data_IF_461607945807
#
_entry.id   IF_461607945807
#
_cell.length_a   1.000
_cell.length_b   1.000
_cell.length_c   1.000
_cell.angle_alpha   90.00
_cell.angle_beta   90.00
_cell.angle_gamma   90.00
#
_symmetry.space_group_name_H-M   'P 1'
#
loop_
_entity.id
_entity.type
_entity.pdbx_description
1 polymer ?
#
# COMPACT_ATOMS: atom_id res chain seq x y z
N UNK A 1 29.81 17.90 -20.15
CA UNK A 1 28.14 18.43 -20.68
C UNK A 1 27.30 19.39 -20.02
N UNK A 2 26.40 20.19 -20.30
CA UNK A 2 26.08 20.72 -19.23
C UNK A 2 24.66 20.78 -18.90
N UNK A 3 24.10 20.56 -17.39
CA UNK A 3 22.81 20.20 -17.04
C UNK A 3 22.26 21.43 -15.97
N UNK A 4 21.03 21.61 -16.49
CA UNK A 4 20.35 22.45 -15.51
C UNK A 4 19.23 21.61 -15.07
N UNK A 5 18.99 21.99 -13.69
CA UNK A 5 17.68 21.34 -13.01
C UNK A 5 16.87 22.56 -11.96
N UNK A 6 15.81 22.29 -12.55
CA UNK A 6 14.90 23.30 -11.80
C UNK A 6 13.74 23.10 -10.96
N UNK A 7 14.22 22.70 -9.58
CA UNK A 7 13.50 22.24 -8.53
C UNK A 7 12.40 23.13 -8.37
N UNK A 8 11.19 22.68 -8.18
CA UNK A 8 9.74 23.73 -7.68
C UNK A 8 9.42 23.17 -6.95
N UNK A 9 8.92 24.14 -5.70
CA UNK A 9 8.07 23.70 -4.21
C UNK A 9 6.31 23.91 -4.78
N UNK A 10 5.76 22.41 -4.73
CA UNK A 10 4.53 22.48 -4.34
C UNK A 10 3.41 22.92 -5.33
N UNK A 11 4.29 22.97 -6.99
CA UNK A 11 3.25 23.62 -8.26
C UNK A 11 2.93 21.96 -8.54
N UNK A 12 1.65 21.94 -8.32
CA UNK A 12 0.62 20.78 -8.93
C UNK A 12 0.79 20.62 -10.32
N UNK A 13 0.75 19.26 -11.01
CA UNK A 13 0.59 18.78 -12.70
C UNK A 13 -0.35 18.69 -12.88
N UNK A 14 -1.56 18.19 -12.34
CA UNK A 14 -2.74 18.16 -12.54
C UNK A 14 -3.59 19.46 -13.07
N UNK A 15 -2.89 21.07 -12.30
CA UNK A 15 -3.05 22.01 -12.88
C UNK A 15 -2.66 22.71 -13.72
N UNK A 16 -1.73 21.83 -14.52
CA UNK A 16 -1.42 22.51 -15.68
C UNK A 16 -2.16 22.24 -17.47
N UNK A 17 -1.98 23.56 -18.17
CA UNK A 17 -2.71 22.97 -19.25
C UNK A 17 -2.26 21.97 -20.15
N UNK A 18 -0.87 21.73 -20.05
CA UNK A 18 0.08 20.77 -20.62
C UNK A 18 -0.89 19.37 -20.24
N UNK A 19 -1.53 19.29 -19.36
CA UNK A 19 -2.06 18.10 -19.11
C UNK A 19 -3.80 18.04 -19.03
N UNK A 20 -4.35 19.53 -18.78
CA UNK A 20 -5.96 19.24 -18.33
C UNK A 20 -6.01 20.59 -19.73
N UNK A 21 -6.28 20.18 -21.04
CA UNK A 21 -6.69 21.31 -21.91
C UNK A 21 -7.65 21.90 -21.80
N UNK A 22 -8.53 22.28 -20.78
CA UNK A 22 -9.37 23.03 -20.55
C UNK A 22 -8.84 24.26 -19.78
N UNK A 23 -7.76 24.05 -18.84
CA UNK A 23 -7.37 25.01 -18.31
C UNK A 23 -6.52 25.88 -19.15
N UNK A 24 -6.49 27.27 -18.51
CA UNK A 24 -5.90 28.48 -19.52
C UNK A 24 -4.31 27.91 -19.41
N UNK A 25 -3.70 28.67 -20.17
CA UNK A 25 -2.17 28.25 -20.42
C UNK A 25 -1.87 29.29 -20.12
N UNK A 26 -0.93 29.18 -18.53
CA UNK A 26 -0.02 30.43 -18.05
C UNK A 26 1.66 30.51 -18.46
N UNK A 27 2.49 31.49 -18.21
CA UNK A 27 3.52 31.44 -18.19
C UNK A 27 4.37 30.52 -18.25
N UNK A 28 4.04 29.79 -17.11
CA UNK A 28 4.85 28.95 -16.96
C UNK A 28 4.94 27.37 -18.08
N UNK A 29 3.96 27.32 -18.36
CA UNK A 29 3.71 26.29 -19.93
C UNK A 29 4.00 27.02 -20.77
N UNK A 30 3.95 28.24 -21.04
CA UNK A 30 4.40 28.74 -21.95
C UNK A 30 6.48 28.78 -21.87
N UNK A 31 6.56 28.79 -20.40
CA UNK A 31 8.08 28.50 -20.24
C UNK A 31 8.64 27.01 -20.58
N UNK A 32 7.77 26.07 -20.46
CA UNK A 32 7.69 24.99 -20.35
C UNK A 32 7.78 24.51 -22.06
N UNK A 33 7.07 25.06 -22.85
CA UNK A 33 7.24 24.78 -24.18
C UNK A 33 8.31 25.58 -24.67
N UNK A 34 8.27 26.32 -24.53
CA UNK A 34 9.97 27.24 -24.84
C UNK A 34 11.36 26.56 -24.31
N UNK A 35 11.42 25.78 -23.58
CA UNK A 35 12.34 24.84 -23.22
C UNK A 35 12.20 23.44 -23.89
N UNK A 36 11.39 23.06 -24.20
CA UNK A 36 10.71 21.89 -24.98
C UNK A 36 11.16 20.51 -24.00
N UNK A 37 11.57 19.57 -25.15
CA UNK A 37 11.40 18.43 -24.39
C UNK A 37 11.04 17.29 -24.14
N UNK A 38 10.55 16.36 -23.03
CA UNK A 38 9.65 15.53 -22.89
C UNK A 38 8.71 16.09 -21.44
N UNK A 39 7.59 15.91 -21.70
CA UNK A 39 6.74 16.69 -20.24
C UNK A 39 5.59 15.33 -20.43
N UNK A 40 5.71 14.73 -18.69
CA UNK A 40 5.26 13.65 -18.19
C UNK A 40 3.53 13.67 -17.24
N UNK A 41 2.85 13.67 -18.16
CA UNK A 41 1.27 13.77 -17.81
C UNK A 41 1.23 13.23 -16.43
N UNK A 42 1.71 12.19 -16.32
CA UNK A 42 1.26 11.16 -15.00
C UNK A 42 2.75 11.44 -14.38
N UNK A 43 3.27 12.07 -13.78
CA UNK A 43 4.32 12.34 -13.22
C UNK A 43 3.97 12.40 -12.02
N UNK A 44 4.52 11.84 -10.78
CA UNK A 44 4.15 11.82 -9.09
C UNK A 44 4.95 11.36 -8.59
N UNK A 45 5.27 12.47 -7.21
CA UNK A 45 6.26 12.45 -5.91
C UNK A 45 5.71 10.94 -5.03
N UNK A 46 6.61 10.25 -4.79
CA UNK A 46 6.51 8.66 -3.61
C UNK A 46 6.64 9.63 -2.02
N UNK A 47 6.45 10.97 -2.17
CA UNK A 47 6.51 11.75 -0.61
C UNK A 47 5.94 13.11 -0.50
N UNK A 48 5.40 13.15 0.58
CA UNK A 48 4.42 14.87 0.29
C UNK A 48 4.76 15.59 0.78
N UNK A 49 5.93 15.81 0.93
CA UNK A 49 6.32 16.94 1.70
C UNK A 49 8.25 16.79 1.44
N UNK A 50 8.65 18.62 1.12
CA UNK A 50 10.19 18.85 0.35
C UNK A 50 11.40 17.79 1.13
N UNK A 51 11.38 17.84 2.51
CA UNK A 51 12.02 16.72 2.63
C UNK A 51 12.65 15.90 1.95
N UNK A 52 11.58 14.71 2.25
CA UNK A 52 11.65 13.25 1.74
C UNK A 52 11.26 12.98 0.34
N UNK A 53 10.78 14.23 -0.27
CA UNK A 53 10.97 13.95 -1.97
C UNK A 53 12.21 14.96 -2.78
N UNK A 54 12.58 15.15 -2.34
CA UNK A 54 14.33 16.26 -2.15
C UNK A 54 15.06 15.38 -1.99
N UNK A 55 15.17 14.09 -0.71
CA UNK A 55 15.58 13.16 -0.59
C UNK A 55 15.08 11.92 -1.52
N UNK A 56 14.21 11.90 -1.84
CA UNK A 56 14.34 10.87 -3.09
C UNK A 56 14.55 11.01 -4.46
N UNK A 57 14.61 12.30 -4.84
CA UNK A 57 15.55 12.85 -5.89
C UNK A 57 16.75 12.59 -6.16
N UNK A 58 17.60 12.68 -4.98
CA UNK A 58 18.62 12.74 -4.74
C UNK A 58 19.06 11.33 -4.46
N UNK A 59 18.46 10.27 -3.69
CA UNK A 59 19.04 8.90 -3.26
C UNK A 59 18.54 7.79 -4.49
N UNK A 60 17.55 8.61 -5.48
CA UNK A 60 16.47 7.58 -6.11
C UNK A 60 15.97 6.26 -5.36
N UNK A 61 15.65 6.57 -4.19
CA UNK A 61 14.90 5.12 -3.43
C UNK A 61 14.24 6.37 -2.87
N UNK A 62 13.39 5.16 -2.17
CA UNK A 62 12.26 5.84 -1.45
C UNK A 62 12.34 5.48 -0.18
N UNK A 63 11.54 6.79 1.00
CA UNK A 63 11.65 7.34 2.21
C UNK A 63 12.04 6.31 2.80
N UNK A 64 11.74 5.29 3.38
CA UNK A 64 11.53 3.61 3.76
C UNK A 64 13.20 3.17 3.52
N UNK A 65 13.71 3.46 2.75
CA UNK A 65 15.21 2.63 1.88
C UNK A 65 16.21 4.17 1.88
N UNK A 66 16.02 5.33 1.92
CA UNK A 66 16.61 6.28 2.12
C UNK A 66 17.08 6.76 3.50
N UNK A 67 16.22 6.35 4.47
CA UNK A 67 15.80 6.53 6.02
C UNK A 67 15.66 8.17 6.21
N UNK A 68 15.33 8.58 5.08
CA UNK A 68 14.99 10.33 5.23
C UNK A 68 13.34 10.44 5.75
N UNK A 69 13.30 10.81 7.29
CA UNK A 69 12.05 11.40 7.69
C UNK A 69 12.01 12.72 8.39
N UNK A 70 11.01 12.95 9.08
CA UNK A 70 10.42 14.31 8.83
C UNK A 70 11.95 15.14 10.23
N UNK A 71 12.13 14.01 11.22
CA UNK A 71 13.46 13.94 12.23
C UNK A 71 14.89 14.32 11.40
N UNK A 72 14.91 13.25 10.36
CA UNK A 72 16.18 13.33 10.02
C UNK A 72 16.32 13.49 9.10
N UNK A 73 16.14 14.56 7.81
CA UNK A 73 15.97 15.08 6.67
C UNK A 73 17.62 14.76 6.01
N UNK A 74 18.65 14.04 6.61
CA UNK A 74 19.59 14.53 6.08
C UNK A 74 20.44 12.93 6.71
N UNK A 75 19.75 11.86 6.44
CA UNK A 75 20.04 10.52 6.89
C UNK A 75 20.70 10.00 5.41
N UNK A 76 20.13 9.88 4.55
CA UNK A 76 20.25 9.67 3.09
C UNK A 76 21.78 10.48 2.71
N UNK A 77 22.17 11.38 3.18
CA UNK A 77 23.66 11.76 2.56
C UNK A 77 24.88 10.82 3.09
N UNK A 78 24.52 10.40 4.74
CA UNK A 78 25.65 9.04 5.12
C UNK A 78 25.86 8.13 3.90
N UNK A 79 24.82 7.94 2.55
CA UNK A 79 24.79 7.23 1.88
C UNK A 79 26.11 7.26 0.55
N UNK A 80 27.32 6.91 0.56
CA UNK A 80 27.95 7.02 -1.07
C UNK A 80 27.80 7.91 -2.02
N UNK A 81 26.44 7.41 -2.40
CA UNK A 81 25.59 7.44 -3.71
C UNK A 81 24.58 7.97 -3.82
N UNK A 82 24.75 9.39 -3.70
CA UNK A 82 23.43 10.31 -4.26
C UNK A 82 24.08 11.50 -5.36
N UNK A 83 22.94 11.83 -6.08
CA UNK A 83 22.82 12.27 -6.89
C UNK A 83 23.93 13.31 -7.17
N UNK A 84 24.29 14.69 -6.47
CA UNK A 84 24.96 15.30 -6.45
C UNK A 84 26.46 14.60 -6.40
N UNK A 85 26.86 14.12 -5.07
CA UNK A 85 27.88 13.29 -4.85
C UNK A 85 28.94 12.15 -6.13
N UNK A 86 27.53 11.86 -6.74
CA UNK A 86 27.68 10.92 -8.09
C UNK A 86 28.00 12.22 -9.51
N UNK A 87 28.06 13.28 -9.03
CA UNK A 87 27.94 14.23 -10.37
C UNK A 87 29.55 14.97 -9.86
N UNK A 88 29.99 15.11 -8.88
CA UNK A 88 31.41 15.41 -8.24
C UNK A 88 32.13 14.58 -9.07
N UNK A 89 32.11 12.73 -8.76
CA UNK A 89 32.83 11.95 -9.21
C UNK A 89 33.18 11.82 -10.46
N UNK A 90 31.43 12.67 -11.22
CA UNK A 90 31.72 12.69 -12.76
C UNK A 90 32.37 13.74 -12.84
N UNK A 91 33.62 14.49 -12.54
CA UNK A 91 33.73 15.69 -12.54
C UNK A 91 32.88 17.15 -12.77
N UNK A 92 31.98 17.29 -12.21
CA UNK A 92 31.02 18.45 -12.50
C UNK A 92 31.32 19.38 -11.15
N UNK A 93 31.68 20.70 -11.61
CA UNK A 93 31.09 21.66 -10.91
C UNK A 93 29.60 21.64 -10.68
N UNK A 94 29.53 21.83 -9.47
CA UNK A 94 28.00 22.30 -8.78
C UNK A 94 27.48 23.68 -8.40
N UNK A 95 26.73 24.03 -9.03
CA UNK A 95 26.80 25.52 -8.80
C UNK A 95 24.80 25.20 -8.14
N UNK A 96 24.71 25.87 -7.28
CA UNK A 96 23.03 25.78 -6.35
C UNK A 96 22.69 27.26 -5.80
N UNK A 97 21.81 27.49 -6.61
CA UNK A 97 20.41 28.33 -6.12
C UNK A 97 19.86 27.70 -5.27
N UNK A 98 20.46 28.54 -3.79
CA UNK A 98 19.44 27.10 -2.39
C UNK A 98 18.65 28.79 -1.48
N UNK A 99 17.86 28.50 -0.54
CA UNK A 99 17.49 29.40 0.08
C UNK A 99 18.20 28.97 1.71
N UNK A 100 18.52 29.81 2.27
CA UNK A 100 19.06 29.66 4.03
C UNK A 100 17.75 28.07 4.45
N UNK A 101 17.21 28.41 4.26
CA UNK A 101 16.29 27.06 5.13
C UNK A 101 16.88 25.95 5.11
N UNK A 102 16.97 26.01 3.58
CA UNK A 102 17.38 24.39 3.02
C UNK A 102 18.72 23.71 3.81
N UNK A 103 19.75 25.01 3.15
CA UNK A 103 21.07 25.01 4.37
C UNK A 103 20.88 24.84 5.28
N UNK A 104 19.96 25.64 5.90
CA UNK A 104 20.28 25.12 7.64
C UNK A 104 19.72 23.92 8.02
N UNK A 105 19.12 22.97 7.65
CA UNK A 105 18.56 21.67 7.57
C UNK A 105 19.90 20.80 7.15
N UNK A 106 21.14 21.00 6.64
CA UNK A 106 21.89 20.49 5.99
C UNK A 106 21.69 19.97 5.08
N UNK A 107 20.95 19.91 3.59
CA UNK A 107 20.65 19.63 2.68
C UNK A 107 21.63 19.64 1.54
N UNK A 108 22.46 20.24 1.39
CA UNK A 108 23.97 20.49 1.01
C UNK A 108 25.39 20.78 1.14
N UNK A 109 25.38 19.28 2.29
CA UNK A 109 26.36 19.46 2.94
C UNK A 109 27.88 18.63 2.43
N UNK A 110 28.39 19.38 0.93
CA UNK A 110 29.27 19.29 0.36
C UNK A 110 30.52 20.49 0.01
N UNK A 111 31.52 20.40 0.72
CA UNK A 111 32.46 21.23 0.37
C UNK A 111 32.61 21.89 -0.98
N UNK A 112 32.39 20.62 -2.27
CA UNK A 112 32.67 21.34 -3.39
C UNK A 112 31.74 21.33 -4.19
N UNK A 113 30.26 21.93 -3.44
CA UNK A 113 29.31 22.76 -4.00
C UNK A 113 29.37 23.87 -3.76
N UNK A 114 29.24 24.66 -5.18
CA UNK A 114 28.99 26.17 -4.87
C UNK A 114 27.88 26.68 -4.82
N UNK A 115 27.72 27.41 -3.15
CA UNK A 115 26.12 27.90 -2.77
C UNK A 115 25.89 29.00 -2.85
N UNK A 116 24.65 29.94 -3.80
CA UNK A 116 23.95 31.10 -3.73
C UNK A 116 22.90 31.47 -3.52
N UNK A 117 22.51 32.36 -2.98
CA UNK A 117 21.02 32.96 -2.36
C UNK A 117 20.08 34.30 -3.28
N UNK A 118 21.46 34.30 -4.81
CA UNK A 118 20.89 35.33 -5.27
C UNK A 118 21.01 34.46 -6.94
N UNK A 119 20.57 34.70 -8.10
CA UNK A 119 20.52 34.33 -9.05
C UNK A 119 21.39 35.05 -10.13
N UNK A 120 21.73 36.27 -9.64
CA UNK A 120 22.52 37.05 -10.59
C UNK A 120 24.09 36.13 -9.90
N UNK A 121 24.39 36.34 -8.83
CA UNK A 121 25.70 36.26 -8.80
C UNK A 121 26.18 34.57 -9.14
N UNK A 122 25.30 33.60 -8.74
CA UNK A 122 25.38 32.22 -9.21
C UNK A 122 25.70 32.11 -11.13
N UNK A 123 24.68 33.08 -11.77
CA UNK A 123 24.84 33.34 -13.43
C UNK A 123 26.08 33.88 -13.79
N UNK A 124 26.60 34.83 -12.88
CA UNK A 124 28.09 35.61 -12.93
C UNK A 124 29.23 34.85 -12.73
N UNK A 125 28.71 33.82 -11.65
CA UNK A 125 30.37 32.85 -11.68
C UNK A 125 30.26 32.05 -12.41
N UNK A 126 29.01 31.40 -12.79
CA UNK A 126 28.60 30.70 -13.74
C UNK A 126 29.22 30.72 -15.13
N UNK A 127 29.03 31.87 -15.23
CA UNK A 127 29.88 32.48 -16.62
C UNK A 127 31.12 32.43 -17.16
N UNK A 128 31.72 32.74 -15.55
CA UNK A 128 33.08 32.81 -15.60
C UNK A 128 33.98 31.55 -15.67
N UNK A 129 33.13 30.53 -15.53
CA UNK A 129 33.44 29.38 -15.18
C UNK A 129 33.95 28.67 -16.70
N UNK A 130 35.44 28.05 -16.99
CA UNK A 130 35.69 27.76 -18.63
C UNK A 130 35.45 26.13 -18.42
N UNK A 131 35.10 25.32 -17.57
CA UNK A 131 34.81 24.07 -17.18
C UNK A 131 33.88 23.47 -18.57
N UNK A 132 33.81 22.22 -18.75
CA UNK A 132 33.00 21.90 -19.64
C UNK A 132 32.32 20.89 -19.08
N UNK A 133 32.22 20.37 -17.56
CA UNK A 133 31.24 19.70 -16.95
C UNK A 133 30.64 20.57 -15.95
N UNK A 134 29.37 21.44 -16.16
CA UNK A 134 28.33 22.07 -15.38
C UNK A 134 27.69 21.75 -14.94
N UNK A 135 26.48 22.10 -13.67
CA UNK A 135 25.73 21.52 -13.29
C UNK A 135 24.92 22.71 -12.61
N UNK A 136 24.09 23.32 -13.05
CA UNK A 136 23.07 24.33 -12.07
C UNK A 136 22.00 23.50 -11.74
N UNK A 137 21.87 23.72 -9.89
CA UNK A 137 20.53 23.22 -9.32
C UNK A 137 20.40 24.34 -8.72
N UNK A 138 18.79 24.55 -9.32
CA UNK A 138 18.02 25.73 -9.24
C UNK A 138 16.58 25.67 -8.23
N UNK A 139 16.49 25.73 -6.79
CA UNK A 139 15.62 25.69 -6.11
C UNK A 139 14.67 27.01 -5.92
N UNK A 140 13.43 27.09 -6.16
CA UNK A 140 12.44 27.81 -6.03
C UNK A 140 11.22 27.68 -5.27
N UNK A 141 11.44 28.70 -4.11
CA UNK A 141 10.25 28.54 -3.24
C UNK A 141 8.99 29.56 -3.36
N UNK A 142 9.39 30.74 -3.83
CA UNK A 142 8.32 31.60 -4.03
C UNK A 142 6.85 30.89 -4.51
N UNK A 143 6.76 29.94 -5.58
CA UNK A 143 5.91 29.60 -5.80
C UNK A 143 4.66 29.11 -4.49
N UNK A 144 5.31 28.37 -3.22
CA UNK A 144 4.49 27.68 -2.00
C UNK A 144 4.16 29.66 -1.44
N UNK A 145 5.73 29.88 -1.28
CA UNK A 145 4.56 31.48 -0.54
C UNK A 145 3.35 32.34 -1.22
N UNK A 146 3.74 32.46 -2.38
CA UNK A 146 2.56 32.59 -3.77
C UNK A 146 1.42 32.16 -3.34
N UNK A 147 1.14 31.09 -3.43
CA UNK A 147 0.09 30.03 -3.44
C UNK A 147 -0.97 30.16 -2.40
N UNK A 148 0.21 29.87 -0.97
CA UNK A 148 -0.54 30.31 0.48
C UNK A 148 -1.58 31.41 0.54
N UNK A 149 -1.41 32.65 0.24
CA UNK A 149 -1.42 33.75 0.74
C UNK A 149 -3.56 33.50 0.75
N UNK A 150 -3.82 33.10 -0.23
CA UNK A 150 -5.07 32.77 -0.50
C UNK A 150 -6.01 31.21 -0.91
N UNK A 151 -4.62 30.61 -1.07
CA UNK A 151 -4.94 29.17 -1.48
C UNK A 151 -6.37 28.97 -2.24
N UNK A 152 -6.22 29.58 -3.68
CA UNK A 152 -7.41 29.64 -4.35
C UNK A 152 -7.16 29.41 -5.81
N UNK A 153 -7.95 28.66 -6.65
CA UNK A 153 -7.57 28.10 -8.14
C UNK A 153 -7.09 29.45 -8.72
N UNK A 154 -6.87 30.53 -8.94
CA UNK A 154 -7.08 32.45 -9.05
C UNK A 154 -5.96 32.33 -8.57
N UNK A 155 -5.48 32.23 -7.78
CA UNK A 155 -3.96 32.67 -7.14
C UNK A 155 -3.05 31.85 -7.21
N UNK A 156 -3.24 30.67 -7.52
CA UNK A 156 -2.79 28.86 -8.45
C UNK A 156 -2.06 29.62 -9.74
N UNK A 157 -2.67 30.29 -10.20
CA UNK A 157 -3.01 30.75 -12.00
C UNK A 157 -1.82 32.06 -11.74
N UNK A 158 -2.48 33.25 -10.90
CA UNK A 158 -1.27 34.32 -10.76
C UNK A 158 0.02 33.79 -10.08
N UNK A 159 0.28 32.70 -9.21
CA UNK A 159 1.66 32.09 -8.48
C UNK A 159 2.22 31.43 -10.01
N UNK A 160 1.85 30.60 -10.93
CA UNK A 160 2.18 30.57 -12.03
C UNK A 160 3.00 31.54 -13.38
N UNK A 161 2.03 32.21 -13.14
CA UNK A 161 2.02 33.46 -14.29
C UNK A 161 3.71 34.25 -13.77
N UNK A 162 3.59 34.60 -12.35
CA UNK A 162 4.71 35.08 -11.85
C UNK A 162 5.78 33.97 -11.69
N UNK A 163 5.71 32.89 -11.89
CA UNK A 163 7.16 32.14 -11.63
C UNK A 163 7.55 31.70 -13.24
N UNK A 164 6.76 32.06 -14.60
CA UNK A 164 7.12 31.90 -15.49
C UNK A 164 7.67 32.60 -16.09
N UNK A 165 7.27 33.80 -15.68
CA UNK A 165 7.80 35.14 -15.89
C UNK A 165 9.69 35.10 -15.32
N UNK A 166 9.63 35.10 -14.03
CA UNK A 166 11.07 34.46 -13.42
C UNK A 166 12.17 34.15 -13.81
N UNK A 167 11.28 32.39 -13.99
CA UNK A 167 12.44 31.49 -14.74
C UNK A 167 12.81 32.16 -16.19
N UNK A 168 12.36 32.93 -16.98
CA UNK A 168 12.12 32.83 -18.36
C UNK A 168 13.10 34.18 -18.55
N UNK A 169 12.99 35.13 -17.66
CA UNK A 169 13.75 36.26 -17.51
C UNK A 169 15.39 35.61 -17.21
N UNK A 170 15.48 34.82 -15.68
CA UNK A 170 16.69 34.07 -15.34
C UNK A 170 17.36 33.27 -16.19
N UNK A 171 17.04 32.66 -16.96
CA UNK A 171 17.35 31.71 -17.94
C UNK A 171 17.21 32.34 -19.54
N UNK A 172 16.81 33.85 -20.43
CA UNK A 172 16.66 34.07 -21.30
C UNK A 172 18.18 34.23 -21.62
N UNK A 173 19.30 34.17 -21.36
CA UNK A 173 20.53 34.14 -21.80
C UNK A 173 21.47 33.19 -21.49
N UNK A 174 21.14 31.94 -21.30
CA UNK A 174 21.69 30.72 -20.79
C UNK A 174 20.90 29.32 -21.40
N UNK A 175 19.65 29.24 -21.76
CA UNK A 175 18.70 28.42 -22.03
C UNK A 175 19.92 27.49 -22.61
N UNK A 176 20.47 27.92 -24.01
CA UNK A 176 20.77 27.49 -25.35
C UNK A 176 22.38 26.36 -24.50
N UNK A 177 22.78 27.14 -23.21
CA UNK A 177 23.95 26.19 -23.43
C UNK A 177 23.91 24.81 -22.56
N UNK A 178 22.67 24.10 -21.99
CA UNK A 178 22.13 23.20 -21.38
C UNK A 178 22.28 22.09 -22.12
N UNK A 179 22.89 21.05 -22.39
CA UNK A 179 22.45 19.48 -22.81
C UNK A 179 21.42 19.17 -22.43
N UNK A 180 21.40 19.15 -21.64
CA UNK A 180 20.10 18.53 -20.54
C UNK A 180 19.32 19.59 -19.49
N UNK A 181 18.47 19.50 -19.77
CA UNK A 181 17.51 20.40 -18.24
C UNK A 181 16.27 18.89 -18.08
N UNK A 182 16.52 19.02 -16.59
CA UNK A 182 14.87 18.64 -16.33
C UNK A 182 14.49 19.63 -15.08
N UNK A 183 12.91 19.71 -15.27
CA UNK A 183 12.08 20.47 -14.47
C UNK A 183 11.28 19.95 -13.78
N UNK A 184 11.12 19.95 -12.35
CA UNK A 184 9.87 19.42 -11.64
C UNK A 184 9.52 19.66 -10.35
N UNK A 185 8.24 19.05 -9.81
CA UNK A 185 7.84 19.62 -8.55
C UNK A 185 8.03 18.78 -7.61
N UNK A 186 8.27 18.93 -6.43
CA UNK A 186 8.68 18.19 -5.72
C UNK A 186 7.51 17.15 -4.87
N UNK A 187 6.21 18.21 -4.78
CA UNK A 187 4.81 17.76 -4.22
C UNK A 187 4.38 18.81 -4.66
N UNK A 188 2.87 18.20 -4.72
CA UNK A 188 1.87 19.03 -4.60
C UNK A 188 1.30 20.24 -3.34
N UNK A 189 -0.17 20.71 -3.18
CA UNK A 189 -0.59 21.01 -2.35
C UNK A 189 -2.36 21.17 -2.44
N UNK A 190 -2.64 21.44 -1.29
CA UNK A 190 -4.56 21.26 -1.12
C UNK A 190 -4.94 22.55 -1.13
N UNK A 191 -6.03 22.42 -2.12
CA UNK A 191 -6.74 23.62 -2.63
C UNK A 191 -7.40 23.98 -1.28
N UNK A 192 -8.11 25.21 -0.39
CA UNK A 192 -9.20 25.20 0.46
C UNK A 192 -10.47 24.95 0.23
N UNK A 193 -10.67 24.58 -1.18
CA UNK A 193 -12.15 24.49 -1.62
C UNK A 193 -11.92 22.66 -1.57
N UNK A 194 -10.61 21.75 -1.76
CA UNK A 194 -10.21 20.61 -1.15
C UNK A 194 -10.10 19.40 -0.12
N UNK A 195 -9.97 20.67 0.74
CA UNK A 195 -9.94 20.69 2.58
C UNK A 195 -10.72 19.83 3.03
N UNK A 196 -12.00 19.42 2.29
CA UNK A 196 -13.15 19.00 2.89
C UNK A 196 -13.26 17.02 2.67
N UNK A 197 -12.38 16.73 2.14
CA UNK A 197 -12.23 15.40 2.05
C UNK A 197 -11.51 14.43 2.57
N UNK A 198 -11.59 13.29 3.12
CA UNK A 198 -10.31 12.24 3.48
C UNK A 198 -8.93 12.74 3.63
N UNK A 199 -8.48 11.81 4.21
CA UNK A 199 -6.63 11.51 4.26
C UNK A 199 -5.82 12.27 3.02
N UNK A 200 -5.64 13.26 3.66
CA UNK A 200 -5.18 14.61 2.78
C UNK A 200 -3.65 14.78 2.42
N UNK A 201 -2.90 13.45 2.52
CA UNK A 201 -1.50 13.74 2.01
C UNK A 201 -1.33 12.70 0.82
N UNK A 202 -2.12 11.59 0.88
CA UNK A 202 -1.85 11.28 -0.82
C UNK A 202 -2.77 11.30 -1.56
N UNK A 203 -3.26 12.16 -1.20
CA UNK A 203 -4.28 12.60 -2.59
C UNK A 203 -3.29 12.78 -3.63
N UNK A 204 -4.22 13.00 -5.04
CA UNK A 204 -3.75 13.52 -6.26
C UNK A 204 -3.34 14.99 -6.19
N UNK A 205 -3.85 15.35 -5.68
CA UNK A 205 -3.55 17.03 -5.54
C UNK A 205 -2.41 17.52 -4.73
N UNK A 206 -1.89 16.37 -3.64
CA UNK A 206 -0.75 16.46 -3.14
C UNK A 206 0.64 15.81 -3.74
N UNK A 207 0.32 14.47 -4.58
CA UNK A 207 1.16 13.87 -5.21
C UNK A 207 1.79 13.75 -6.73
N UNK A 208 0.62 14.21 -7.12
CA UNK A 208 0.79 14.35 -9.03
C UNK A 208 1.36 16.20 -9.05
N UNK A 209 2.70 15.82 -9.76
CA UNK A 209 3.60 17.14 -9.47
C UNK A 209 3.87 17.06 -11.44
N UNK A 210 4.50 18.18 -11.38
CA UNK A 210 5.50 18.44 -13.10
C UNK A 210 6.22 18.02 -12.90
N UNK A 211 7.02 17.15 -14.17
CA UNK A 211 8.31 16.43 -14.28
C UNK A 211 8.35 17.07 -16.27
N UNK A 212 9.09 17.82 -16.59
CA UNK A 212 9.83 17.38 -17.92
C UNK A 212 10.94 17.35 -17.88
N UNK A 213 11.57 16.35 -19.20
CA UNK A 213 13.01 15.98 -19.34
C UNK A 213 13.34 16.53 -20.71
N UNK A 214 14.60 17.40 -20.47
CA UNK A 214 14.46 17.69 -22.29
C UNK A 214 16.64 16.83 -21.93
N UNK A 215 16.25 15.98 -22.93
CA UNK A 215 17.64 15.19 -23.04
C UNK A 215 18.67 15.99 -24.27
N UNK A 216 17.91 16.57 -25.19
CA UNK A 216 18.99 17.19 -26.56
C UNK A 216 18.42 19.11 -26.01
N UNK A 217 19.66 19.59 -26.55
CA UNK A 217 19.66 20.67 -26.97
C UNK A 217 18.80 21.51 -28.11
N UNK A 218 18.81 20.28 -29.21
CA UNK A 218 18.15 20.37 -30.22
C UNK A 218 16.40 20.15 -29.96
N UNK A 219 16.19 19.66 -28.65
CA UNK A 219 14.57 19.59 -28.58
C UNK A 219 13.71 21.14 -27.86
N UNK A 220 14.65 22.31 -27.94
CA UNK A 220 14.51 23.25 -27.82
C UNK A 220 13.02 23.90 -28.62
N UNK A 221 12.17 24.35 -28.02
CA UNK A 221 11.02 24.67 -28.61
C UNK A 221 10.27 23.70 -29.37
N UNK A 222 10.44 22.19 -28.63
CA UNK A 222 9.62 20.93 -29.24
C UNK A 222 8.95 20.78 -27.80
N UNK A 223 8.16 20.80 -27.27
CA UNK A 223 7.51 19.95 -26.00
C UNK A 223 7.00 19.02 -26.47
N UNK A 224 7.56 17.65 -26.06
CA UNK A 224 5.89 16.53 -26.77
C UNK A 224 5.83 16.19 -24.84
N UNK A 225 4.22 15.33 -25.08
CA UNK A 225 3.88 14.88 -23.76
C UNK A 225 4.29 13.57 -23.87
N UNK A 226 4.26 12.73 -22.40
CA UNK A 226 3.95 11.12 -22.31
C UNK A 226 3.17 10.77 -21.22
N UNK A 227 2.50 9.99 -21.41
CA UNK A 227 1.92 9.44 -20.77
C UNK A 227 2.21 8.69 -19.72
N UNK A 228 3.63 8.01 -19.93
CA UNK A 228 4.05 6.72 -18.59
C UNK A 228 3.80 7.36 -17.41
N UNK A 229 3.28 6.17 -16.87
CA UNK A 229 3.78 6.93 -15.10
C UNK A 229 5.12 6.73 -14.68
N UNK A 230 5.33 7.86 -13.93
CA UNK A 230 6.86 8.19 -14.00
C UNK A 230 6.89 8.65 -12.67
N UNK A 231 8.20 8.72 -11.37
CA UNK A 231 7.79 9.20 -10.49
C UNK A 231 9.90 10.08 -10.38
N UNK A 232 9.48 10.88 -9.29
CA UNK A 232 11.30 11.89 -9.34
C UNK A 232 11.54 10.69 -8.62
N UNK A 233 11.45 9.39 -7.99
CA UNK A 233 12.56 8.38 -8.04
C UNK A 233 13.31 8.48 -8.97
N UNK A 234 12.67 8.33 -10.20
CA UNK A 234 13.04 8.25 -11.60
C UNK A 234 14.16 8.93 -11.92
N UNK A 235 14.48 10.22 -10.98
CA UNK A 235 15.72 11.36 -11.46
C UNK A 235 16.82 10.81 -11.93
N UNK A 236 17.19 10.32 -10.72
CA UNK A 236 18.62 9.87 -9.99
C UNK A 236 19.25 9.05 -11.56
N UNK A 237 17.78 8.09 -11.23
CA UNK A 237 18.79 6.63 -12.46
C UNK A 237 18.69 7.03 -13.67
N UNK A 238 17.74 8.16 -14.31
CA UNK A 238 17.80 9.24 -15.04
C UNK A 238 19.08 9.72 -15.55
N UNK A 239 19.70 10.43 -14.63
CA UNK A 239 21.07 11.37 -15.08
C UNK A 239 22.27 10.08 -14.90
N UNK A 240 22.44 9.01 -13.83
CA UNK A 240 22.91 8.03 -14.25
C UNK A 240 23.31 7.78 -15.84
N UNK A 241 21.54 7.15 -16.08
CA UNK A 241 21.76 6.73 -17.59
C UNK A 241 22.36 7.48 -19.00
N UNK A 242 22.46 9.00 -18.27
CA UNK A 242 23.64 10.08 -19.37
C UNK A 242 24.80 9.53 -19.73
N UNK A 243 25.11 8.57 -18.38
CA UNK A 243 26.76 8.27 -18.62
C UNK A 243 26.90 6.86 -18.74
N UNK A 244 26.24 6.48 -18.33
CA UNK A 244 26.61 5.04 -17.98
C UNK A 244 25.22 3.85 -17.34
N UNK A 245 25.75 2.58 -17.14
CA UNK A 245 24.34 1.72 -17.06
C UNK A 245 23.98 1.86 -15.69
N UNK A 246 22.36 2.29 -15.46
CA UNK A 246 21.72 2.78 -13.99
C UNK A 246 22.17 1.32 -12.79
N UNK A 247 21.69 0.23 -13.75
CA UNK A 247 21.25 -1.14 -12.98
C UNK A 247 22.65 -1.25 -12.01
N UNK A 248 23.96 -1.34 -12.13
CA UNK A 248 25.03 -0.83 -11.35
C UNK A 248 24.53 -0.50 -9.63
N UNK A 249 23.40 0.84 -9.82
CA UNK A 249 23.91 1.39 -8.44
C UNK A 249 22.50 1.10 -7.54
N UNK A 250 21.82 -0.27 -8.22
CA UNK A 250 20.37 -0.82 -7.35
C UNK A 250 19.63 0.27 -6.92
N UNK A 251 19.06 0.95 -7.27
CA UNK A 251 18.00 2.03 -6.89
C UNK A 251 16.94 1.85 -7.27
N UNK A 252 15.86 2.02 -6.37
CA UNK A 252 14.14 2.00 -6.20
C UNK A 252 13.75 2.58 -7.90
N UNK A 253 14.26 4.09 -8.15
CA UNK A 253 13.56 4.56 -9.12
C UNK A 253 14.32 3.73 -10.44
N UNK A 254 13.68 4.09 -11.61
CA UNK A 254 14.09 3.42 -13.27
C UNK A 254 14.57 4.88 -13.87
N UNK A 255 15.24 4.50 -14.77
CA UNK A 255 15.53 5.67 -15.77
C UNK A 255 14.28 6.11 -17.07
N UNK A 256 13.70 6.97 -17.43
CA UNK A 256 13.19 7.35 -17.79
C UNK A 256 12.87 6.79 -19.40
N UNK A 257 14.64 6.79 -19.57
CA UNK A 257 14.80 5.99 -21.20
C UNK A 257 14.40 4.53 -20.98
N UNK A 258 14.66 3.37 -19.64
CA UNK A 258 13.87 2.03 -19.67
C UNK A 258 12.38 1.88 -19.18
N UNK A 259 11.91 3.36 -19.49
CA UNK A 259 10.53 2.83 -18.77
C UNK A 259 9.14 1.83 -19.65
N UNK A 260 9.20 0.83 -19.48
CA UNK A 260 7.91 0.26 -20.19
C UNK A 260 6.93 0.92 -19.83
N UNK A 261 5.96 0.24 -21.01
CA UNK A 261 4.68 1.21 -21.01
C UNK A 261 3.94 0.46 -19.97
N UNK A 262 3.85 -0.39 -18.80
CA UNK A 262 3.37 -0.69 -17.62
C UNK A 262 4.08 -1.41 -16.30
N UNK A 263 3.73 0.10 -15.87
CA UNK A 263 4.35 -0.14 -14.05
C UNK A 263 3.27 -0.06 -13.14
N UNK A 264 3.85 -0.12 -12.04
CA UNK A 264 3.46 -0.07 -10.58
C UNK A 264 4.43 0.78 -10.14
N UNK A 265 3.30 1.81 -9.56
CA UNK A 265 4.03 2.82 -8.24
C UNK A 265 3.35 2.73 -7.15
N UNK A 266 4.48 2.64 -5.77
CA UNK A 266 4.17 2.94 -5.18
C UNK A 266 4.49 4.28 -4.42
N UNK A 267 3.56 5.00 -3.70
CA UNK A 267 3.58 6.05 -3.09
C UNK A 267 3.31 6.08 -1.72
N UNK A 268 4.74 6.33 -0.41
CA UNK A 268 4.38 6.13 0.38
C UNK A 268 3.74 7.34 1.96
N UNK A 269 3.09 7.24 2.38
CA UNK A 269 2.84 8.40 3.71
C UNK A 269 3.09 7.55 5.14
N UNK A 270 3.29 8.25 5.91
CA UNK A 270 3.37 7.93 6.98
C UNK A 270 4.55 7.05 8.05
N UNK A 271 5.59 7.68 7.97
CA UNK A 271 6.81 7.08 9.15
C UNK A 271 6.68 7.49 10.15
N UNK A 272 6.40 8.57 10.39
CA UNK A 272 6.48 10.04 11.69
C UNK A 272 5.23 11.08 11.22
N UNK A 273 4.32 11.15 12.51
CA UNK A 273 3.63 12.76 12.46
C UNK A 273 4.44 13.72 11.76
N UNK A 274 3.05 15.11 11.82
CA UNK A 274 3.94 16.25 11.43
C UNK A 274 5.09 16.74 12.31
N UNK A 275 5.10 15.86 13.77
CA UNK A 275 6.36 16.42 14.73
C UNK A 275 7.05 15.43 14.37
N UNK A 276 7.42 14.36 13.88
CA UNK A 276 8.41 13.39 13.64
C UNK A 276 8.39 12.48 14.12
N UNK A 277 7.68 11.82 15.44
CA UNK A 277 7.51 10.73 16.13
C UNK A 277 7.43 9.64 15.86
N UNK A 278 8.30 8.91 15.75
CA UNK A 278 7.70 7.63 15.25
C UNK A 278 6.55 7.24 16.27
N UNK A 279 5.24 6.50 15.51
CA UNK A 279 4.51 5.83 15.60
C UNK A 279 4.76 4.93 16.91
N UNK A 280 4.48 5.11 17.67
CA UNK A 280 4.52 3.60 18.50
C UNK A 280 4.19 2.03 18.12
N UNK A 281 4.62 0.78 18.17
CA UNK A 281 3.95 -0.25 17.04
C UNK A 281 2.55 -0.69 17.39
N UNK A 282 2.13 -0.14 17.50
CA UNK A 282 0.48 -0.23 17.46
C UNK A 282 -0.47 0.96 17.32
N UNK A 283 -0.02 2.04 16.70
CA UNK A 283 -0.65 3.31 16.42
C UNK A 283 0.15 3.33 14.36
N UNK A 284 0.60 2.64 14.04
CA UNK A 284 0.66 2.28 13.02
C UNK A 284 -0.20 2.24 11.63
N UNK A 285 -0.72 3.49 11.49
CA UNK A 285 -1.91 4.04 10.13
C UNK A 285 -0.26 3.57 9.11
N UNK A 286 0.11 3.26 8.80
CA UNK A 286 0.95 3.43 7.49
C UNK A 286 0.48 3.00 6.35
N UNK A 287 0.06 4.31 5.65
CA UNK A 287 -1.02 4.28 4.29
C UNK A 287 -0.02 4.40 3.08
N UNK A 288 -0.23 3.51 2.34
CA UNK A 288 0.36 3.08 1.06
C UNK A 288 -0.54 3.56 -0.05
N UNK A 289 -0.61 4.41 -1.47
CA UNK A 289 -0.94 4.14 -2.45
C UNK A 289 -0.37 3.93 -3.14
N UNK A 290 -1.63 2.66 -3.65
CA UNK A 290 -0.87 1.88 -5.21
C UNK A 290 -1.63 2.37 -6.81
N UNK A 291 -0.57 2.81 -7.34
CA UNK A 291 -1.12 3.31 -8.58
C UNK A 291 -0.73 2.23 -10.07
N UNK A 292 -1.65 1.81 -10.53
CA UNK A 292 -1.30 1.06 -11.86
C UNK A 292 -1.41 1.70 -13.06
N UNK A 293 -1.33 1.23 -13.96
CA UNK A 293 -1.56 1.79 -15.25
C UNK A 293 -2.66 1.95 -16.30
N UNK A 294 -3.31 -0.05 -16.15
CA UNK A 294 -4.04 -0.21 -17.51
C UNK A 294 -5.25 0.62 -17.26
N UNK A 295 -5.70 1.09 -16.01
CA UNK A 295 -7.16 1.60 -15.84
C UNK A 295 -7.45 3.26 -15.16
N UNK A 296 -6.00 3.57 -14.68
CA UNK A 296 -6.32 4.80 -13.67
C UNK A 296 -6.79 4.49 -12.39
N UNK A 297 -6.70 3.16 -12.03
CA UNK A 297 -7.13 2.77 -10.71
C UNK A 297 -6.32 3.28 -9.88
N UNK A 298 -6.81 3.97 -8.84
CA UNK A 298 -5.69 4.43 -7.74
C UNK A 298 -6.71 3.86 -6.40
N UNK A 299 -6.08 2.90 -5.64
CA UNK A 299 -6.13 2.41 -4.58
C UNK A 299 -5.65 3.04 -3.32
N UNK A 300 -5.79 3.79 -2.66
CA UNK A 300 -5.00 3.75 -1.29
C UNK A 300 -5.82 2.92 0.06
N UNK A 301 -4.29 2.54 0.34
CA UNK A 301 -4.76 1.05 1.25
C UNK A 301 -4.41 1.31 2.91
N UNK A 302 -4.82 1.72 3.59
CA UNK A 302 -3.97 1.74 4.92
C UNK A 302 -3.48 0.06 5.49
N UNK A 303 -2.42 0.27 6.21
CA UNK A 303 -2.16 -0.94 6.78
C UNK A 303 -3.16 -1.08 7.25
N UNK A 304 -4.55 -0.90 8.07
CA UNK A 304 -5.51 -1.80 8.86
C UNK A 304 -6.24 -2.19 7.40
N UNK A 305 -6.00 -1.87 6.20
CA UNK A 305 -6.74 -2.32 5.29
C UNK A 305 -5.87 -3.63 4.67
N UNK A 306 -4.75 -3.30 4.38
CA UNK A 306 -3.63 -4.41 4.03
C UNK A 306 -3.65 -5.56 5.25
N UNK A 307 -3.92 -5.70 6.39
CA UNK A 307 -3.84 -6.10 7.77
C UNK A 307 -5.38 -6.66 7.71
N UNK A 308 -6.16 -6.09 7.00
CA UNK A 308 -7.78 -6.85 6.99
C UNK A 308 -7.82 -7.42 6.01
N UNK A 309 -7.08 -7.18 4.66
CA UNK A 309 -6.75 -8.39 3.34
C UNK A 309 -6.06 -10.00 4.37
N UNK A 310 -5.09 -9.23 5.16
CA UNK A 310 -4.79 -10.74 5.82
C UNK A 310 -5.31 -11.31 6.55
N UNK A 311 -6.08 -10.35 7.21
CA UNK A 311 -6.90 -11.02 8.68
C UNK A 311 -7.68 -11.24 8.18
N UNK A 312 -8.55 -11.04 6.93
CA UNK A 312 -9.30 -12.16 6.41
C UNK A 312 -8.72 -13.30 5.71
N UNK A 313 -7.45 -13.96 6.25
CA UNK A 313 -6.56 -14.89 6.26
C UNK A 313 -7.09 -15.57 7.63
N UNK A 314 -6.75 -14.66 8.35
CA UNK A 314 -6.99 -14.97 10.22
C UNK A 314 -8.39 -15.25 10.32
N UNK A 315 -9.33 -14.76 10.03
CA UNK A 315 -10.34 -15.27 10.22
C UNK A 315 -10.94 -16.54 9.78
N UNK A 316 -10.47 -16.30 8.54
CA UNK A 316 -10.77 -17.90 7.76
C UNK A 316 -9.72 -18.81 8.81
N UNK A 317 -8.85 -18.58 8.67
CA UNK A 317 -8.41 -19.51 9.83
C UNK A 317 -9.15 -19.86 11.44
N UNK A 318 -9.36 -18.41 12.14
CA UNK A 318 -10.19 -18.53 13.22
C UNK A 318 -11.59 -19.29 12.84
N UNK A 319 -12.13 -19.07 11.60
CA UNK A 319 -13.42 -19.89 11.21
C UNK A 319 -13.08 -21.43 11.19
N UNK A 320 -12.19 -21.31 10.35
CA UNK A 320 -11.54 -23.12 10.20
C UNK A 320 -11.49 -23.94 11.82
N UNK A 321 -10.64 -23.00 12.76
CA UNK A 321 -10.35 -23.66 14.12
C UNK A 321 -11.58 -23.47 14.89
N UNK A 322 -12.08 -22.74 14.44
CA UNK A 322 -13.86 -22.56 15.74
C UNK A 322 -14.60 -24.14 14.39
N UNK A 323 -14.81 -24.01 13.12
CA UNK A 323 -15.30 -25.09 12.95
C UNK A 323 -14.23 -26.57 13.33
N UNK A 324 -12.97 -26.99 13.34
CA UNK A 324 -12.62 -27.75 13.99
C UNK A 324 -12.45 -28.02 15.08
N UNK A 325 -12.94 -26.96 15.96
CA UNK A 325 -13.25 -27.52 17.42
C UNK A 325 -14.80 -28.06 17.41
N UNK A 326 -15.42 -27.40 17.22
CA UNK A 326 -17.15 -27.63 16.80
C UNK A 326 -16.78 -29.35 16.54
N UNK A 327 -16.31 -29.68 15.38
CA UNK A 327 -15.98 -31.07 14.59
C UNK A 327 -15.58 -31.53 15.89
N UNK A 328 -14.72 -31.57 16.46
CA UNK A 328 -14.05 -32.74 17.24
C UNK A 328 -15.14 -32.61 18.78
N UNK A 329 -15.47 -31.67 19.00
CA UNK A 329 -16.95 -31.52 19.78
C UNK A 329 -18.00 -32.54 19.80
N UNK A 330 -18.41 -32.26 18.31
CA UNK A 330 -19.45 -33.56 17.66
C UNK A 330 -19.05 -35.24 18.01
N UNK A 331 -17.60 -35.20 17.21
CA UNK A 331 -16.92 -36.52 17.29
C UNK A 331 -17.26 -36.96 18.64
N UNK A 332 -16.80 -35.87 19.35
CA UNK A 332 -17.08 -36.79 21.14
C UNK A 332 -18.26 -37.23 21.80
N UNK A 333 -18.85 -35.66 21.54
CA UNK A 333 -20.50 -36.42 21.62
C UNK A 333 -20.65 -37.65 20.70
N UNK A 334 -20.67 -37.90 19.46
CA UNK A 334 -20.90 -38.74 18.81
C UNK A 334 -20.17 -40.40 19.47
N UNK A 335 -19.11 -40.40 19.87
CA UNK A 335 -18.76 -41.40 20.82
C UNK A 335 -19.59 -41.46 21.55
N UNK A 336 -19.48 -40.48 22.32
CA UNK A 336 -20.20 -41.01 24.18
C UNK A 336 -21.67 -41.73 24.02
N UNK A 337 -22.45 -40.64 22.52
CA UNK A 337 -23.99 -41.01 22.48
C UNK A 337 -23.86 -42.54 21.61
N UNK A 338 -23.09 -42.89 20.94
CA UNK A 338 -22.39 -44.37 20.23
C UNK A 338 -22.42 -44.96 21.26
N UNK A 339 -21.70 -44.81 22.66
CA UNK A 339 -21.27 -46.03 23.51
C UNK A 339 -22.22 -46.13 24.17
N UNK A 340 -23.29 -44.59 24.84
CA UNK A 340 -23.75 -45.44 25.58
C UNK A 340 -25.30 -46.48 24.87
N UNK A 341 -25.52 -45.79 23.68
CA UNK A 341 -26.12 -46.68 22.76
C UNK A 341 -25.87 -48.08 22.62
N UNK A 342 -24.72 -48.03 22.35
CA UNK A 342 -24.05 -49.83 22.37
C UNK A 342 -24.22 -50.18 23.40
N UNK A 343 -23.92 -49.95 24.79
CA UNK A 343 -24.11 -50.37 26.08
C UNK A 343 -25.40 -50.55 26.28
N UNK A 344 -26.33 -49.40 26.33
CA UNK A 344 -28.24 -49.87 26.40
C UNK A 344 -28.05 -51.00 25.37
N UNK A 345 -27.66 -51.29 24.05
CA UNK A 345 -28.05 -52.23 23.39
C UNK A 345 -27.40 -53.47 23.60
N UNK A 346 -25.77 -53.40 24.25
CA UNK A 346 -25.42 -54.85 24.73
C UNK A 346 -26.26 -55.29 26.13
N UNK A 347 -26.67 -53.91 26.78
CA UNK A 347 -27.40 -54.71 28.28
C UNK A 347 -29.36 -55.05 28.01
N UNK A 348 -29.17 -54.47 26.39
CA UNK A 348 -30.57 -54.88 25.96
C UNK A 348 -30.39 -56.19 25.41
N UNK A 349 -29.75 -56.94 25.04
CA UNK A 349 -29.46 -58.51 24.47
C UNK A 349 -28.47 -59.33 25.63
N UNK A 350 -28.23 -58.68 26.54
CA UNK A 350 -27.78 -59.75 27.90
C UNK A 350 -29.15 -59.46 28.16
N UNK A 351 -30.31 -58.76 28.04
CA UNK A 351 -31.57 -58.92 28.67
C UNK A 351 -32.71 -59.72 27.55
N UNK A 352 -32.65 -59.91 26.43
CA UNK A 352 -33.86 -60.72 24.83
C UNK A 352 -33.34 -61.81 25.33
N UNK A 353 -32.50 -62.36 26.17
CA UNK A 353 -32.27 -63.66 26.89
C UNK A 353 -33.20 -64.24 28.76
N UNK A 354 -33.36 -63.23 28.43
CA UNK A 354 -34.55 -62.72 29.87
C UNK A 354 -36.40 -62.67 29.54
N UNK A 355 -36.21 -62.03 28.63
CA UNK A 355 -37.60 -61.35 28.31
C UNK A 355 -38.40 -61.57 27.00
N UNK A 356 -38.17 -62.89 26.57
CA UNK A 356 -38.40 -63.32 25.10
C UNK A 356 -39.90 -63.27 24.54
N UNK A 357 -41.31 -62.99 25.43
CA UNK A 357 -41.84 -62.57 25.16
C UNK A 357 -43.21 -61.75 25.96
N UNK A 358 -43.58 -60.64 25.39
CA UNK A 358 -44.63 -59.58 25.63
C UNK A 358 -46.12 -60.64 26.25
N UNK A 359 -46.42 -61.41 25.69
CA UNK A 359 -47.27 -62.41 26.00
C UNK A 359 -47.63 -62.64 27.53
N UNK A 360 -46.36 -62.69 27.94
CA UNK A 360 -46.33 -63.35 29.89
C UNK A 360 -46.78 -62.02 30.99
N UNK A 361 -46.78 -61.00 30.57
CA UNK A 361 -47.22 -60.23 31.51
C UNK A 361 -49.03 -59.90 31.46
N UNK A 362 -49.37 -60.60 32.95
CA UNK A 362 -51.20 -60.56 32.84
C UNK A 362 -51.30 -59.22 34.18
N UNK A 363 -51.79 -57.85 33.42
CA UNK A 363 -52.37 -57.26 34.34
C UNK A 363 -53.79 -57.48 35.05
N UNK A 364 -53.25 -57.36 36.77
CA UNK A 364 -54.18 -57.39 37.18
C UNK A 364 -54.28 -56.10 38.54
N UNK A 365 -55.72 -55.88 38.29
CA UNK A 365 -56.26 -54.38 38.73
C UNK A 365 -56.54 -54.97 39.89
N UNK A 366 -56.51 -54.55 41.31
CA UNK A 366 -57.38 -55.04 42.91
C UNK A 366 -57.82 -53.44 42.78
N UNK A 367 -58.99 -53.30 43.06
CA UNK A 367 -60.13 -52.37 43.61
C UNK A 367 -59.90 -52.11 44.82
N UNK A 368 -59.51 -50.87 45.14
CA UNK A 368 -59.24 -50.52 46.88
C UNK A 368 -57.53 -49.66 47.04
N UNK A 369 -57.85 -48.82 46.68
CA UNK A 369 -57.08 -47.38 46.73
C UNK A 369 -55.35 -47.50 45.84
N UNK A 370 -55.86 -46.92 44.82
CA UNK A 370 -54.63 -46.07 43.89
C UNK A 370 -53.50 -47.12 43.79
N UNK A 371 -53.39 -48.09 43.77
CA UNK A 371 -51.54 -48.62 43.59
C UNK A 371 -52.23 -49.92 42.51
N UNK A 372 -51.65 -49.26 40.81
CA UNK A 372 -51.38 -50.76 39.96
C UNK A 372 -50.34 -51.64 40.30
N UNK A 373 -50.61 -52.82 40.55
CA UNK A 373 -49.16 -53.25 40.57
C UNK A 373 -49.42 -54.41 39.46
N UNK A 374 -48.11 -54.83 39.05
CA UNK A 374 -47.64 -55.46 37.60
C UNK A 374 -47.43 -56.55 37.95
N UNK A 375 -47.49 -58.07 37.98
CA UNK A 375 -47.12 -59.33 38.12
C UNK A 375 -46.71 -60.22 37.13
N UNK A 376 -45.60 -61.09 36.74
CA UNK A 376 -45.25 -61.74 35.76
C UNK A 376 -46.10 -63.44 36.12
N UNK A 377 -46.36 -64.26 34.69
CA UNK A 377 -47.28 -65.26 35.00
C UNK A 377 -47.19 -65.56 35.71
N UNK A 378 -46.14 -66.29 36.31
CA UNK A 378 -45.77 -67.24 37.82
C UNK A 378 -46.62 -66.73 38.97
N UNK A 379 -46.75 -65.39 39.21
CA UNK A 379 -47.60 -64.51 40.05
C UNK A 379 -46.45 -63.85 40.81
N UNK A 380 -44.98 -63.38 40.57
CA UNK A 380 -44.41 -63.08 40.95
C UNK A 380 -44.27 -61.35 40.86
N UNK A 381 -44.09 -60.75 41.71
CA UNK A 381 -44.59 -58.99 41.55
C UNK A 381 -43.52 -58.66 40.96
N UNK A 382 -44.07 -57.74 39.62
CA UNK A 382 -42.47 -56.97 38.71
C UNK A 382 -42.63 -55.61 40.14
N UNK A 383 -41.30 -55.53 40.65
CA UNK A 383 -41.45 -54.77 41.64
C UNK A 383 -41.07 -53.18 40.62
N UNK A 384 -41.86 -52.28 40.50
CA UNK A 384 -42.12 -50.75 40.26
C UNK A 384 -40.44 -50.43 39.47
N UNK A 385 -39.65 -50.40 40.54
CA UNK A 385 -38.31 -50.25 39.92
C UNK A 385 -37.56 -50.80 38.85
N UNK A 386 -37.94 -52.09 38.42
CA UNK A 386 -37.47 -52.87 37.25
C UNK A 386 -38.23 -52.47 36.07
N UNK A 387 -39.60 -52.44 36.11
CA UNK A 387 -40.17 -51.90 34.69
C UNK A 387 -39.88 -50.81 34.52
N UNK A 388 -39.98 -49.75 35.79
CA UNK A 388 -39.91 -48.09 35.26
C UNK A 388 -38.49 -48.10 34.01
N UNK A 389 -37.43 -48.77 34.67
CA UNK A 389 -36.01 -48.88 34.69
C UNK A 389 -36.05 -49.46 33.06
N UNK A 390 -36.45 -50.25 33.01
CA UNK A 390 -36.94 -50.92 31.25
C UNK A 390 -37.03 -49.82 30.40
N UNK A 391 -38.28 -49.10 31.11
CA UNK A 391 -38.99 -48.43 29.88
C UNK A 391 -38.28 -46.70 29.71
N UNK A 392 -37.70 -46.37 30.96
CA UNK A 392 -36.57 -45.42 30.86
C UNK A 392 -35.16 -45.43 30.12
N UNK A 393 -34.89 -46.97 30.31
CA UNK A 393 -33.46 -47.33 29.04
C UNK A 393 -33.97 -47.06 27.79
N UNK A 394 -34.87 -47.40 27.01
CA UNK A 394 -35.55 -47.67 26.00
C UNK A 394 -35.95 -46.15 25.23
N UNK A 395 -35.99 -45.50 26.32
CA UNK A 395 -36.24 -44.30 26.16
C UNK A 395 -35.39 -43.12 25.64
N UNK A 396 -34.50 -43.61 26.38
CA UNK A 396 -33.06 -43.16 26.29
C UNK A 396 -32.26 -43.77 25.16
N UNK A 397 -32.33 -44.79 25.33
CA UNK A 397 -32.09 -45.37 23.80
C UNK A 397 -32.69 -44.59 22.57
N UNK A 398 -33.65 -44.53 22.27
CA UNK A 398 -34.66 -43.56 21.39
C UNK A 398 -34.23 -42.05 21.30
N UNK A 399 -34.24 -41.53 22.15
CA UNK A 399 -33.78 -40.29 22.50
C UNK A 399 -32.23 -40.19 21.71
N UNK A 400 -30.86 -40.86 22.70
CA UNK A 400 -29.82 -41.30 21.98
C UNK A 400 -29.39 -41.79 20.52
N UNK A 401 -30.39 -42.15 19.94
CA UNK A 401 -30.93 -42.96 18.71
C UNK A 401 -30.63 -40.95 17.45
N UNK A 402 -32.01 -40.29 18.34
CA UNK A 402 -31.87 -39.51 17.29
C UNK A 402 -30.78 -38.22 17.32
N UNK A 403 -30.46 -37.77 18.68
CA UNK A 403 -29.22 -36.91 18.69
C UNK A 403 -27.95 -37.24 17.44
N UNK A 404 -27.91 -38.51 17.89
CA UNK A 404 -27.27 -39.09 16.53
C UNK A 404 -27.47 -38.43 15.24
N UNK A 405 -28.40 -39.09 14.90
CA UNK A 405 -28.81 -38.75 13.50
C UNK A 405 -28.54 -36.80 13.35
N UNK A 406 -28.74 -36.28 14.57
CA UNK A 406 -28.78 -34.69 14.59
C UNK A 406 -27.40 -34.30 14.58
N UNK A 407 -26.77 -35.01 15.24
CA UNK A 407 -25.12 -34.25 15.57
C UNK A 407 -24.34 -35.56 13.87
N UNK A 408 -25.18 -36.24 13.28
CA UNK A 408 -24.57 -36.50 11.96
C UNK A 408 -24.88 -35.53 11.31
N UNK A 409 -26.13 -35.14 11.20
CA UNK A 409 -26.29 -34.16 10.07
C UNK A 409 -25.52 -32.75 10.15
N UNK A 410 -25.50 -32.72 11.70
CA UNK A 410 -24.42 -31.16 11.75
C UNK A 410 -23.05 -31.41 11.69
N UNK A 411 -22.53 -32.78 11.69
CA UNK A 411 -20.94 -33.21 11.27
C UNK A 411 -20.85 -33.49 9.60
N UNK A 412 -21.61 -33.43 9.01
CA UNK A 412 -21.64 -33.14 7.23
C UNK A 412 -22.25 -31.82 6.72
N UNK A 413 -22.39 -31.26 7.33
CA UNK A 413 -22.66 -29.94 7.13
C UNK A 413 -21.48 -28.82 7.30
N UNK A 414 -20.57 -29.31 9.01
CA UNK A 414 -19.02 -29.13 9.44
C UNK A 414 -18.54 -28.68 8.30
N UNK A 415 -18.50 -30.07 8.43
CA UNK A 415 -17.55 -30.82 6.87
C UNK A 415 -17.60 -29.98 5.71
N UNK A 416 -18.54 -29.70 4.78
CA UNK A 416 -18.92 -29.44 3.72
C UNK A 416 -18.75 -27.92 3.64
N UNK A 417 -18.58 -27.09 4.65
CA UNK A 417 -18.13 -25.39 5.12
C UNK A 417 -16.71 -25.84 5.34
N UNK A 418 -16.18 -26.81 6.41
CA UNK A 418 -14.60 -26.41 6.08
C UNK A 418 -14.08 -26.94 4.50
N UNK A 419 -14.58 -27.69 4.30
CA UNK A 419 -13.79 -28.22 2.68
C UNK A 419 -13.73 -26.90 1.80
N UNK A 420 -15.27 -26.16 2.09
CA UNK A 420 -15.15 -24.84 1.19
C UNK A 420 -14.34 -23.69 1.43
N UNK A 421 -14.26 -23.54 2.76
CA UNK A 421 -13.50 -22.52 3.15
C UNK A 421 -12.12 -22.81 2.93
N UNK A 422 -11.45 -24.15 3.30
CA UNK A 422 -9.99 -24.97 2.69
C UNK A 422 -10.10 -24.58 1.24
N UNK A 423 -11.05 -25.13 0.36
CA UNK A 423 -10.74 -24.60 -1.32
C UNK A 423 -10.66 -22.97 -1.34
N UNK A 424 -10.97 -22.20 -1.20
CA UNK A 424 -11.36 -20.99 -0.94
C UNK A 424 -10.04 -20.60 -0.56
N UNK A 425 -9.39 -21.07 0.42
CA UNK A 425 -8.09 -20.61 0.95
C UNK A 425 -6.60 -20.73 0.16
N UNK A 426 -6.93 -21.85 -0.35
CA UNK A 426 -6.24 -22.77 -1.33
C UNK A 426 -6.12 -22.20 -2.87
N UNK A 427 -7.44 -21.82 -2.72
CA UNK A 427 -7.52 -21.02 -4.08
C UNK A 427 -6.90 -19.12 -3.95
N UNK A 428 -7.28 -18.36 -3.26
CA UNK A 428 -6.43 -17.54 -2.75
C UNK A 428 -5.03 -17.72 -2.46
N UNK A 429 -3.85 -18.66 -1.88
CA UNK A 429 -3.15 -19.28 -1.91
C UNK A 429 -1.87 -19.27 -2.86
N UNK A 430 -2.94 -20.25 -3.76
CA UNK A 430 -2.83 -20.43 -5.18
C UNK A 430 -2.55 -19.29 -6.07
N UNK A 431 -3.06 -18.60 -5.86
CA UNK A 431 -3.11 -17.00 -6.69
C UNK A 431 -2.31 -16.41 -6.10
N UNK A 432 -1.61 -15.93 -4.90
CA UNK A 432 -0.67 -15.48 -4.29
C UNK A 432 0.98 -16.28 -4.31
N UNK A 433 0.57 -17.74 -4.54
CA UNK A 433 2.00 -18.48 -5.20
C UNK A 433 2.23 -17.86 -6.73
N UNK A 434 0.79 -17.83 -7.53
CA UNK A 434 0.87 -17.26 -8.78
C UNK A 434 1.41 -16.23 -9.15
N UNK A 435 1.00 -15.28 -8.01
CA UNK A 435 1.73 -13.73 -8.11
C UNK A 435 2.28 -14.09 -8.17
N UNK A 436 2.94 -14.14 -6.90
CA UNK A 436 5.02 -14.31 -6.56
C UNK A 436 5.80 -15.08 -7.55
N UNK A 437 5.57 -16.03 -8.42
CA UNK A 437 6.15 -17.19 -8.87
C UNK A 437 5.94 -16.40 -10.88
N UNK A 438 5.06 -15.29 -11.13
CA UNK A 438 4.71 -14.51 -12.57
C UNK A 438 6.02 -13.56 -11.95
N UNK A 439 6.02 -12.94 -10.85
CA UNK A 439 6.68 -12.27 -9.67
C UNK A 439 8.08 -12.69 -10.16
N UNK A 440 8.63 -13.48 -9.69
CA UNK A 440 9.85 -14.61 -9.63
C UNK A 440 10.27 -14.75 -11.38
N UNK A 441 9.87 -15.38 -11.91
CA UNK A 441 9.55 -15.59 -13.14
C UNK A 441 9.87 -14.14 -13.72
N UNK A 442 9.25 -13.32 -14.02
CA UNK A 442 9.98 -11.67 -14.29
C UNK A 442 10.78 -10.97 -13.97
N UNK A 443 11.25 -11.16 -12.68
CA UNK A 443 12.59 -10.65 -11.99
C UNK A 443 13.32 -12.01 -11.94
N UNK A 444 14.42 -12.17 -13.22
CA UNK A 444 15.40 -12.93 -12.75
C UNK A 444 16.05 -12.21 -11.62
N UNK A 445 16.34 -12.97 -10.59
CA UNK A 445 17.02 -13.17 -9.33
C UNK A 445 16.95 -12.15 -8.43
#
# INVERSE_FOLDING_TARGET
MKILVIFLDTVRGDLSSLKNTELQETELEKFQKKIGGTYYINAYTVATDTSRAFATVRSGMYPKRNKCTFQNNTEFLKKESDLFSYLIKKNYELYILTTPYLESINSFSNEKIKKYYEAENLLLDYSKDSKVNKAIFMHYFDYHELVHSENTFEQERKARNKLGNILNNLLKNFENEFDKILLFSDHGYTLKKEEKEGFFSLKDNKTNVILQVRNNKYEKNNLKTNEKIVSLLDIFPTIISWFEEEEKYKLDGISLKNLKKERILYIEDGFCDWMGNYFSGLDLIKNYKIRTIEKSITRIYSISDLYEMKFNSIEIFNKINNYTSHLLANIQLYSIYRNKTLYLYKSKNLYKNTFNNEKDIKVYTLEGENMKALFYQDGTRIEKRDYYKCRSNYLEFKNNTERIKEIKSSLIFLLKESIKLILAYLYLYNFCIELRDKWRNKCGK
#
